data_IF_080713237354
#
_entry.id   IF_080713237354
#
_cell.length_a   1.000
_cell.length_b   1.000
_cell.length_c   1.000
_cell.angle_alpha   90.00
_cell.angle_beta   90.00
_cell.angle_gamma   90.00
#
_symmetry.space_group_name_H-M   'P 1'
#
loop_
_entity.id
_entity.type
_entity.pdbx_description
1 polymer ?
#
# COMPACT_ATOMS: atom_id res chain seq x y z
N UNK A 1 13.96 0.80 18.34
CA UNK A 1 12.71 0.10 17.98
C UNK A 1 11.87 -0.46 17.52
N UNK A 2 12.47 -1.97 16.80
CA UNK A 2 11.72 -2.33 15.73
C UNK A 2 10.73 -2.35 15.40
N UNK A 3 9.91 -1.93 14.52
CA UNK A 3 8.40 -2.39 14.52
C UNK A 3 8.24 -3.55 13.83
N UNK A 4 8.03 -4.98 14.66
CA UNK A 4 8.17 -5.87 14.20
C UNK A 4 6.86 -6.37 13.15
N UNK A 5 5.39 -5.42 13.65
CA UNK A 5 4.68 -5.01 12.90
C UNK A 5 4.47 -4.27 10.97
N UNK A 6 5.34 -3.93 11.00
CA UNK A 6 5.25 -3.82 9.54
C UNK A 6 6.36 -3.93 8.41
N UNK A 7 5.85 -4.57 7.40
CA UNK A 7 6.81 -5.50 6.52
C UNK A 7 6.47 -5.41 5.26
N UNK A 8 7.23 -5.07 4.17
CA UNK A 8 7.60 -5.26 2.73
C UNK A 8 6.06 -6.63 2.39
N UNK A 9 5.19 -6.68 2.18
CA UNK A 9 4.18 -7.88 1.87
C UNK A 9 3.88 -8.32 0.52
N UNK A 10 4.63 -7.50 -0.44
CA UNK A 10 4.36 -7.57 -2.02
C UNK A 10 5.44 -9.16 -2.61
N UNK A 11 4.72 -9.35 -3.65
CA UNK A 11 5.67 -10.77 -3.89
C UNK A 11 6.66 -10.23 -4.40
N UNK A 12 7.91 -10.53 -5.06
CA UNK A 12 9.30 -10.44 -5.16
C UNK A 12 9.13 -9.99 -6.96
N UNK A 13 9.06 -8.70 -7.05
CA UNK A 13 9.76 -8.02 -8.32
C UNK A 13 8.59 -6.96 -8.19
N UNK A 14 7.94 -7.09 -7.09
CA UNK A 14 6.90 -5.85 -7.59
C UNK A 14 7.16 -4.59 -5.83
N UNK A 15 6.27 -3.64 -6.19
CA UNK A 15 6.84 -2.39 -4.58
C UNK A 15 5.64 -3.00 -3.63
N UNK A 16 5.60 -2.69 -2.45
CA UNK A 16 4.98 -3.18 -1.58
C UNK A 16 4.10 -2.09 -1.23
N UNK A 17 2.88 -1.94 -1.39
CA UNK A 17 1.76 -0.67 -0.74
C UNK A 17 0.62 -1.34 0.30
N UNK A 18 0.31 0.03 0.30
CA UNK A 18 -1.09 -0.67 1.50
C UNK A 18 -1.96 0.51 1.19
N UNK A 19 -3.05 0.19 1.27
CA UNK A 19 -4.52 1.32 0.91
C UNK A 19 -5.02 1.24 2.06
N UNK A 20 -5.69 2.33 2.74
CA UNK A 20 -6.70 2.46 3.86
C UNK A 20 -7.81 2.20 3.21
N UNK A 21 -8.67 1.20 3.56
CA UNK A 21 -10.22 1.00 3.54
C UNK A 21 -11.00 0.86 5.05
N UNK A 22 -12.12 0.87 4.18
CA UNK A 22 -13.15 0.78 5.64
C UNK A 22 -12.71 -0.23 6.85
N UNK A 23 -12.04 -1.15 6.72
CA UNK A 23 -12.60 -2.27 7.97
C UNK A 23 -10.40 -2.35 8.42
N UNK A 24 -9.68 -1.76 7.91
CA UNK A 24 -8.14 -1.88 7.80
C UNK A 24 -7.25 -1.74 6.48
N UNK A 25 -6.47 -2.45 6.60
CA UNK A 25 -5.43 -1.88 5.71
C UNK A 25 -5.39 -2.91 4.21
N UNK A 26 -5.50 -2.69 3.01
CA UNK A 26 -5.57 -3.49 1.84
C UNK A 26 -4.23 -3.82 1.36
N UNK A 27 -3.50 -4.69 1.47
CA UNK A 27 -2.06 -4.80 1.33
C UNK A 27 -1.96 -5.26 -0.03
N UNK A 28 -1.18 -4.70 -1.12
CA UNK A 28 -0.70 -4.41 -2.59
C UNK A 28 0.35 -4.41 -3.13
N UNK A 29 0.64 -5.56 -3.70
CA UNK A 29 2.03 -5.98 -5.14
C UNK A 29 1.43 -5.08 -5.93
N UNK A 30 2.14 -4.15 -6.73
CA UNK A 30 2.06 -3.65 -7.94
C UNK A 30 3.23 -2.85 -8.36
N UNK A 31 3.64 -2.67 -9.62
CA UNK A 31 4.65 -1.75 -10.67
C UNK A 31 4.69 -0.35 -9.99
N UNK A 32 3.82 0.48 -10.20
CA UNK A 32 4.00 1.39 -9.74
C UNK A 32 2.66 1.69 -8.98
N UNK A 33 2.52 3.60 -8.75
CA UNK A 33 0.91 3.93 -7.98
C UNK A 33 -0.22 4.12 -8.72
N UNK A 34 0.04 3.96 -9.84
CA UNK A 34 -1.15 3.71 -10.55
C UNK A 34 -2.02 2.28 -10.68
N UNK A 35 -1.53 1.71 -10.93
CA UNK A 35 -1.49 -0.02 -10.82
C UNK A 35 -1.42 -0.04 -9.10
N UNK A 36 -0.97 -0.05 -8.40
CA UNK A 36 -1.47 0.24 -6.89
C UNK A 36 -3.02 0.95 -6.61
N UNK A 37 -2.94 1.81 -6.82
CA UNK A 37 -4.62 2.32 -7.06
C UNK A 37 -6.07 1.56 -7.54
N UNK A 38 -5.61 1.18 -8.45
CA UNK A 38 -6.57 -0.18 -9.82
C UNK A 38 -6.78 -1.01 -8.23
N UNK A 39 -5.60 -1.90 -7.96
CA UNK A 39 -5.96 -2.85 -6.90
C UNK A 39 -6.68 -2.88 -6.03
N UNK A 40 -6.46 -1.15 -5.17
CA UNK A 40 -7.32 -0.91 -4.43
C UNK A 40 -8.69 -0.88 -4.08
N UNK A 41 -8.78 0.08 -5.49
CA UNK A 41 -10.21 0.06 -6.24
C UNK A 41 -11.29 -1.22 -6.44
N UNK A 42 -10.35 -2.48 -6.76
CA UNK A 42 -11.23 -3.51 -7.06
C UNK A 42 -11.47 -3.85 -5.54
N UNK A 43 -10.49 -3.85 -4.50
CA UNK A 43 -11.04 -4.02 -3.30
C UNK A 43 -12.14 -3.48 -2.16
N UNK A 44 -11.76 -2.12 -2.53
CA UNK A 44 -12.45 -1.17 -2.09
C UNK A 44 -13.08 0.49 -2.58
N UNK A 45 -13.80 0.30 -3.20
CA UNK A 45 -14.77 1.18 -4.00
C UNK A 45 -14.21 2.83 -3.92
N UNK A 46 -14.67 2.97 -2.91
CA UNK A 46 -13.69 4.18 -1.92
C UNK A 46 -12.91 4.31 -1.53
N UNK A 47 -11.54 3.95 -1.95
CA UNK A 47 -10.06 4.01 -2.04
C UNK A 47 -9.86 5.05 -2.44
N UNK A 48 -8.69 5.91 -2.03
CA UNK A 48 -8.38 7.61 -2.27
C UNK A 48 -6.78 6.97 -2.28
N UNK A 49 -6.56 8.19 -3.37
CA UNK A 49 -4.76 8.00 -3.35
C UNK A 49 -4.10 9.06 -2.42
N UNK A 50 -4.46 9.49 -1.27
CA UNK A 50 -4.67 10.16 -0.04
C UNK A 50 -4.50 9.17 0.63
N UNK A 51 -4.60 8.04 0.65
CA UNK A 51 -5.11 6.73 1.69
C UNK A 51 -3.91 5.80 1.27
N UNK A 52 -3.12 5.94 0.42
CA UNK A 52 -2.17 5.05 -0.85
C UNK A 52 -0.79 5.01 -0.12
N UNK A 53 -0.44 4.30 0.81
CA UNK A 53 1.16 4.41 1.27
C UNK A 53 1.74 2.83 0.74
N UNK A 54 3.46 3.71 0.92
CA UNK A 54 4.48 2.85 -0.01
C UNK A 54 5.47 2.25 0.56
N UNK A 55 6.36 1.25 0.52
CA UNK A 55 7.13 1.15 1.94
C UNK A 55 8.31 1.34 1.13
N UNK A 56 9.33 2.41 2.02
CA UNK A 56 10.15 3.02 1.89
C UNK A 56 11.62 2.11 1.92
N UNK A 57 11.51 1.03 2.52
CA UNK A 57 12.72 -0.46 2.51
C UNK A 57 12.70 -0.21 4.59
N UNK A 58 12.11 1.23 5.45
CA UNK A 58 11.64 0.69 6.46
C UNK A 58 10.81 1.03 7.29
N UNK A 59 9.18 1.77 6.45
CA UNK A 59 7.83 1.90 7.02
C UNK A 59 7.28 2.18 5.88
N UNK A 60 5.98 2.06 5.62
CA UNK A 60 5.05 2.57 4.88
C UNK A 60 5.12 4.04 5.53
N UNK A 61 5.11 4.86 4.11
CA UNK A 61 4.70 6.66 3.95
C UNK A 61 3.57 6.74 2.71
N UNK A 62 3.06 7.44 3.14
CA UNK A 62 2.15 8.01 2.23
C UNK A 62 2.86 8.40 0.61
N UNK A 63 2.23 8.29 -0.38
CA UNK A 63 2.65 8.41 -1.54
C UNK A 63 2.44 10.05 -2.23
N UNK A 64 1.39 10.63 -1.48
CA UNK A 64 1.48 11.76 -1.45
C UNK A 64 2.00 13.13 -0.78
N UNK A 65 2.58 13.68 -1.11
CA UNK A 65 3.10 14.56 0.04
C UNK A 65 2.39 15.88 0.44
#
# INVERSE_FOLDING_TARGET
MTDFTNRPLAAPGLISYRCKGRYGWIMIGARDHDDAMREAYRSYKEAKREELEIWDGAKYRPVLE
#
